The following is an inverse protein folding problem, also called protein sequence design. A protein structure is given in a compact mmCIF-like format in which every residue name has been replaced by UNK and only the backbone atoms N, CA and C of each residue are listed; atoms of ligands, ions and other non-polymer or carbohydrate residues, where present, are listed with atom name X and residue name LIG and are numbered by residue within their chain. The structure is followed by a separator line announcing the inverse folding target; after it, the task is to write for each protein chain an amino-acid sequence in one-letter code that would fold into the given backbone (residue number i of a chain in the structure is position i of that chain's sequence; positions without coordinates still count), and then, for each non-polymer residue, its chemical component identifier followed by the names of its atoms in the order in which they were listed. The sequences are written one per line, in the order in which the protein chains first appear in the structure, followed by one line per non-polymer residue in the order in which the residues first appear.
data_IF_184299265661
#
_entry.id   IF_184299265661
#
_cell.length_a   1.000
_cell.length_b   1.000
_cell.length_c   1.000
_cell.angle_alpha   90.00
_cell.angle_beta   90.00
_cell.angle_gamma   90.00
#
_symmetry.space_group_name_H-M   'P 1'
#
loop_
_entity.id
_entity.type
_entity.pdbx_description
1 polymer ?
#
# COMPACT_ATOMS: atom_id res chain seq x y z
N UNK A 1 -63.44 -1.77 3.76
CA UNK A 1 -61.87 -1.00 4.27
C UNK A 1 -61.37 -2.78 4.42
N UNK A 2 -60.69 -2.85 3.36
CA UNK A 2 -59.31 -3.97 3.32
C UNK A 2 -57.80 -3.78 3.74
N UNK A 3 -57.76 -3.87 5.30
CA UNK A 3 -56.08 -2.91 5.51
C UNK A 3 -55.12 -4.13 4.96
N UNK A 4 -54.16 -3.81 4.12
CA UNK A 4 -52.64 -4.52 3.84
C UNK A 4 -51.70 -4.44 4.42
N UNK A 5 -51.70 -5.94 5.11
CA UNK A 5 -50.39 -5.43 6.31
C UNK A 5 -49.18 -5.58 4.85
N UNK A 6 -48.19 -5.02 5.34
CA UNK A 6 -46.85 -4.83 4.56
C UNK A 6 -46.33 -5.76 5.24
N UNK A 7 -45.62 -6.64 4.04
CA UNK A 7 -44.49 -8.01 4.38
C UNK A 7 -43.42 -7.31 4.71
N UNK A 8 -42.85 -7.43 5.55
CA UNK A 8 -41.28 -7.64 5.99
C UNK A 8 -40.32 -7.98 5.32
N UNK A 9 -39.43 -6.91 4.78
CA UNK A 9 -38.28 -7.88 3.92
C UNK A 9 -37.54 -8.36 4.79
N UNK A 10 -37.24 -9.48 4.65
CA UNK A 10 -36.10 -10.24 4.89
C UNK A 10 -34.90 -10.05 4.55
N UNK A 11 -34.20 -8.81 5.47
CA UNK A 11 -32.18 -8.22 4.88
C UNK A 11 -31.73 -9.81 4.61
N UNK A 12 -31.10 -9.93 3.61
CA UNK A 12 -30.31 -11.20 2.95
C UNK A 12 -29.05 -10.86 4.79
N UNK A 13 -28.57 -11.85 4.92
CA UNK A 13 -27.63 -12.10 5.54
C UNK A 13 -26.43 -11.31 5.41
N UNK A 14 -25.79 -10.74 5.34
CA UNK A 14 -24.18 -9.55 4.75
C UNK A 14 -23.49 -10.97 5.44
N UNK A 15 -22.85 -11.89 4.19
CA UNK A 15 -21.52 -12.79 4.12
C UNK A 15 -20.59 -11.90 5.14
N UNK A 16 -20.29 -12.49 6.16
CA UNK A 16 -19.12 -11.60 6.78
C UNK A 16 -18.31 -12.49 6.24
N UNK A 17 -17.24 -11.76 5.40
CA UNK A 17 -15.91 -12.24 4.79
C UNK A 17 -14.80 -12.66 5.85
N UNK A 18 -13.94 -13.83 5.07
CA UNK A 18 -12.98 -13.58 6.05
C UNK A 18 -11.98 -13.14 6.55
N UNK A 19 -12.16 -12.71 7.54
CA UNK A 19 -11.14 -12.33 8.73
C UNK A 19 -9.68 -12.96 8.52
N UNK A 20 -8.71 -12.35 8.17
CA UNK A 20 -7.12 -13.13 8.21
C UNK A 20 -6.81 -13.12 9.59
N UNK A 21 -5.90 -14.25 9.85
CA UNK A 21 -5.64 -14.40 11.18
C UNK A 21 -4.11 -13.34 11.72
N UNK A 22 -4.07 -13.62 12.60
CA UNK A 22 -2.85 -12.81 13.34
C UNK A 22 -1.62 -12.36 12.87
N UNK A 23 -1.41 -13.38 12.14
CA UNK A 23 0.02 -13.16 11.43
C UNK A 23 -0.14 -12.74 10.06
N UNK A 24 -0.92 -12.81 9.84
CA UNK A 24 -1.10 -12.14 7.81
C UNK A 24 -1.57 -10.23 8.88
N UNK A 25 -2.28 -10.31 9.87
CA UNK A 25 -2.15 -8.89 10.05
C UNK A 25 -1.00 -8.04 10.64
N UNK A 26 -0.03 -8.57 11.45
CA UNK A 26 0.87 -8.51 11.43
C UNK A 26 1.48 -8.21 9.94
N UNK A 27 1.89 -8.97 9.51
CA UNK A 27 2.46 -8.71 8.21
C UNK A 27 1.98 -8.00 7.53
N UNK A 28 0.60 -7.58 7.13
CA UNK A 28 -0.20 -6.50 6.48
C UNK A 28 0.67 -5.17 7.70
N UNK A 29 0.54 -5.11 8.73
CA UNK A 29 1.03 -3.67 9.49
C UNK A 29 2.46 -3.60 9.09
N UNK A 30 3.55 -4.34 9.31
CA UNK A 30 4.51 -4.68 8.82
C UNK A 30 5.09 -3.70 7.62
N UNK A 31 4.16 -4.50 6.48
CA UNK A 31 4.80 -3.96 4.92
C UNK A 31 3.82 -2.40 4.87
N UNK A 32 3.09 -2.14 5.94
CA UNK A 32 2.78 -0.74 5.90
C UNK A 32 3.96 0.15 6.54
N UNK A 33 4.04 -0.19 7.23
CA UNK A 33 5.53 0.24 8.57
C UNK A 33 6.23 1.00 7.79
N UNK A 34 6.78 -0.27 7.29
CA UNK A 34 7.96 -0.47 6.63
C UNK A 34 8.14 0.27 5.02
N UNK A 35 6.90 0.69 4.72
CA UNK A 35 7.14 1.20 3.91
C UNK A 35 7.06 3.12 3.59
N UNK A 36 6.13 3.31 5.26
CA UNK A 36 6.58 4.72 5.57
C UNK A 36 7.84 4.68 6.09
N UNK A 37 8.55 3.91 6.64
CA UNK A 37 10.06 4.46 6.92
C UNK A 37 11.01 4.30 6.02
N UNK A 38 10.50 4.00 5.28
CA UNK A 38 11.52 4.01 3.78
C UNK A 38 11.50 5.23 3.48
N UNK A 39 10.21 6.00 3.58
CA UNK A 39 10.42 7.11 2.85
C UNK A 39 10.41 8.33 4.02
N UNK A 40 10.67 8.35 5.01
CA UNK A 40 11.01 9.03 6.20
C UNK A 40 12.64 9.62 6.14
N UNK A 41 13.30 9.54 4.91
CA UNK A 41 14.27 9.35 5.14
C UNK A 41 14.94 11.06 4.52
N UNK A 42 15.24 11.93 5.75
CA UNK A 42 15.00 13.39 5.29
C UNK A 42 13.88 14.43 5.37
N UNK A 43 12.67 13.56 5.49
CA UNK A 43 11.12 13.90 5.80
C UNK A 43 10.17 13.68 6.91
N UNK A 44 9.03 14.75 7.03
CA UNK A 44 8.60 14.87 8.22
C UNK A 44 7.55 13.35 8.02
N UNK A 45 7.49 12.83 9.13
CA UNK A 45 6.89 11.75 9.31
C UNK A 45 5.30 11.97 8.71
N UNK A 46 4.42 13.11 8.89
CA UNK A 46 3.32 13.29 8.15
C UNK A 46 3.44 13.53 6.57
N UNK A 47 4.10 13.56 6.07
CA UNK A 47 4.79 13.43 3.98
C UNK A 47 5.22 11.87 4.28
N UNK A 48 5.71 11.03 5.17
CA UNK A 48 5.84 10.10 4.68
C UNK A 48 4.81 9.06 4.52
N UNK A 49 3.56 9.10 5.93
CA UNK A 49 2.33 8.60 5.42
C UNK A 49 1.36 9.04 4.67
N UNK A 50 1.72 10.08 4.21
CA UNK A 50 0.66 10.77 3.33
C UNK A 50 1.86 10.17 2.03
N UNK A 51 2.85 9.61 1.63
CA UNK A 51 2.86 9.16 0.55
C UNK A 51 2.86 7.55 0.87
N UNK A 52 3.07 7.16 1.98
CA UNK A 52 2.86 5.41 2.06
C UNK A 52 0.94 4.90 2.03
N UNK A 53 0.63 6.24 1.41
CA UNK A 53 -0.86 6.14 1.70
C UNK A 53 -1.40 6.23 0.35
N UNK A 54 -0.23 6.75 -0.29
CA UNK A 54 -0.43 6.84 -2.23
C UNK A 54 -0.25 5.46 -3.06
N UNK A 55 1.10 5.17 -2.11
CA UNK A 55 1.66 3.99 -3.22
C UNK A 55 0.47 2.69 -2.43
N UNK A 56 0.34 2.33 -1.46
CA UNK A 56 -0.21 1.47 -0.85
C UNK A 56 -1.99 1.36 -1.38
N UNK A 57 -2.40 2.94 -1.53
CA UNK A 57 -3.78 2.64 -1.62
C UNK A 57 -4.67 2.98 -0.71
N UNK A 58 -3.87 3.52 0.29
CA UNK A 58 -5.04 3.28 1.71
C UNK A 58 -5.18 4.69 1.91
N UNK A 59 -6.09 5.03 3.08
CA UNK A 59 -6.27 6.36 3.34
C UNK A 59 -4.94 6.33 4.74
N UNK A 60 -4.81 7.81 5.16
CA UNK A 60 -3.88 8.13 6.38
C UNK A 60 -4.36 7.22 7.51
N UNK A 61 -5.26 7.48 7.79
CA UNK A 61 -6.51 7.09 8.75
C UNK A 61 -5.28 5.56 8.79
N UNK A 62 -6.03 4.49 7.86
CA UNK A 62 -5.29 2.96 7.96
C UNK A 62 -3.81 2.97 7.86
N UNK A 63 -3.17 3.47 7.39
CA UNK A 63 -1.52 4.06 7.56
C UNK A 63 -1.24 4.11 8.48
N UNK A 64 -1.68 4.99 9.88
CA UNK A 64 -1.23 5.35 10.98
C UNK A 64 -1.88 4.46 11.84
N UNK A 65 -3.20 3.30 11.56
CA UNK A 65 -3.54 2.36 12.46
C UNK A 65 -2.25 1.32 12.04
N UNK A 66 -1.88 0.98 11.16
CA UNK A 66 -0.80 -0.14 10.97
C UNK A 66 0.48 0.19 11.59
N UNK A 67 0.62 1.70 11.70
CA UNK A 67 1.89 2.16 12.49
C UNK A 67 1.89 1.73 13.75
N UNK A 68 0.80 2.13 14.35
CA UNK A 68 0.59 2.06 15.92
C UNK A 68 0.19 0.85 16.54
N UNK A 69 -0.30 -0.24 15.43
CA UNK A 69 -0.63 -1.81 16.02
C UNK A 69 -2.10 -1.44 16.66
N UNK A 70 -3.01 -0.66 15.65
CA UNK A 70 -3.83 -0.70 16.78
C UNK A 70 -5.28 -0.93 15.00
N UNK A 71 -4.48 -2.05 14.66
CA UNK A 71 -5.63 -2.74 13.42
C UNK A 71 -6.04 -3.55 14.19
N UNK A 72 -7.12 -4.07 13.85
CA UNK A 72 -8.14 -5.16 14.39
C UNK A 72 -8.50 -6.15 13.44
N UNK A 73 -8.45 -5.90 12.44
CA UNK A 73 -8.97 -6.72 11.15
C UNK A 73 -8.10 -5.95 9.87
N UNK A 74 -7.71 -7.30 8.94
CA UNK A 74 -7.84 -7.10 7.91
C UNK A 74 -8.76 -7.70 6.71
N UNK A 75 -9.17 -7.20 5.86
CA UNK A 75 -9.89 -7.93 4.84
C UNK A 75 -9.49 -9.02 3.26
N UNK A 76 -9.51 -9.67 3.05
CA UNK A 76 -8.43 -10.18 2.39
C UNK A 76 -8.15 -9.82 0.71
N UNK A 77 -9.25 -8.96 0.22
CA UNK A 77 -9.34 -8.06 -0.96
C UNK A 77 -8.42 -7.18 -0.79
N UNK A 78 -8.66 -6.36 0.45
CA UNK A 78 -7.43 -5.38 0.71
C UNK A 78 -6.04 -5.87 0.69
N UNK A 79 -5.73 -6.93 1.82
CA UNK A 79 -4.41 -7.07 1.55
C UNK A 79 -3.80 -7.53 0.43
N UNK A 80 -4.20 -8.26 -0.65
CA UNK A 80 -4.15 -8.44 -1.83
C UNK A 80 -3.89 -7.29 -3.27
N UNK A 81 -4.82 -6.25 -3.27
CA UNK A 81 -4.84 -5.15 -3.22
C UNK A 81 -3.85 -4.35 -2.39
N UNK A 82 -3.54 -4.17 -1.75
CA UNK A 82 -2.09 -3.53 -0.93
C UNK A 82 -0.67 -4.23 -1.59
N UNK A 83 -0.54 -5.50 -1.47
CA UNK A 83 0.08 -6.35 -2.20
C UNK A 83 0.63 -5.89 -3.50
N UNK A 84 -0.49 -5.90 -4.38
CA UNK A 84 -0.77 -5.54 -6.04
C UNK A 84 0.15 -4.09 -6.43
N UNK A 85 -0.62 -3.57 -5.69
CA UNK A 85 -0.31 -2.00 -5.84
C UNK A 85 1.67 -2.01 -5.27
N UNK A 86 1.90 -2.21 -4.45
CA UNK A 86 3.53 -2.31 -3.83
C UNK A 86 4.00 -3.02 -5.03
N UNK A 87 3.75 -4.01 -5.29
CA UNK A 87 4.78 -4.99 -5.82
C UNK A 87 4.47 -4.20 -7.67
N UNK A 88 3.48 -3.23 -8.18
CA UNK A 88 3.60 -1.97 -9.27
C UNK A 88 4.26 -1.15 -9.11
N UNK A 89 4.52 -0.62 -7.69
CA UNK A 89 5.51 0.72 -7.18
C UNK A 89 6.61 0.22 -7.55
N UNK A 90 7.29 -1.26 -6.61
CA UNK A 90 8.79 -1.68 -7.23
C UNK A 90 9.31 -1.84 -8.69
N UNK A 91 8.07 -2.63 -9.34
CA UNK A 91 8.67 -2.84 -10.85
C UNK A 91 9.25 -1.05 -11.59
N UNK A 92 8.12 -0.32 -11.20
CA UNK A 92 8.37 1.54 -11.32
C UNK A 92 9.72 1.91 -10.98
N UNK A 93 9.68 1.58 -9.66
CA UNK A 93 11.40 1.94 -9.23
C UNK A 93 12.79 1.55 -9.72
N UNK A 94 12.66 0.30 -9.66
CA UNK A 94 13.56 -0.88 -10.44
C UNK A 94 13.38 -0.26 -12.05
N UNK A 95 12.80 -0.06 -12.62
CA UNK A 95 12.69 0.49 -14.15
C UNK A 95 13.29 2.24 -13.79
N UNK A 96 13.09 2.63 -13.12
CA UNK A 96 13.72 4.07 -12.96
C UNK A 96 15.47 3.91 -12.69
N UNK A 97 15.32 3.03 -12.11
CA UNK A 97 16.70 2.93 -11.26
C UNK A 97 17.88 2.50 -12.79
N UNK A 98 16.83 1.52 -13.59
CA UNK A 98 17.85 0.83 -14.36
C UNK A 98 17.96 1.84 -15.53
N UNK A 99 16.87 2.87 -15.88
CA UNK A 99 17.45 3.72 -16.94
C UNK A 99 18.50 4.85 -16.22
N UNK A 100 18.35 5.48 -15.24
CA UNK A 100 19.11 5.64 -14.53
C UNK A 100 20.63 5.64 -14.35
N UNK A 101 21.26 4.52 -14.37
CA UNK A 101 22.04 3.33 -14.29
C UNK A 101 22.66 3.47 -15.48
N UNK A 102 21.58 3.19 -16.51
CA UNK A 102 22.11 3.12 -18.07
C UNK A 102 22.53 4.86 -18.66
N UNK A 103 22.33 5.62 -17.86
CA UNK A 103 22.22 7.59 -18.35
C UNK A 103 23.64 7.44 -17.65
N UNK A 104 24.00 6.98 -16.17
CA UNK A 104 24.99 7.27 -15.49
C UNK A 104 26.57 6.44 -16.49
N UNK A 105 26.43 5.02 -16.98
CA UNK A 105 27.10 4.61 -17.66
C UNK A 105 28.04 4.61 -18.78
N UNK A 106 26.69 5.69 -19.61
CA UNK A 106 26.77 6.64 -21.02
C UNK A 106 27.39 7.54 -20.72
N UNK A 107 27.40 8.60 -19.36
CA UNK A 107 27.96 9.34 -19.05
C UNK A 107 28.91 9.09 -18.76
N UNK A 108 29.68 8.35 -18.89
CA UNK A 108 31.16 7.83 -17.82
C UNK A 108 31.83 7.06 -19.17
N UNK A 109 31.83 6.80 -20.10
CA UNK A 109 31.67 5.95 -21.03
C UNK A 109 32.20 7.33 -21.95
N UNK A 110 31.53 7.92 -22.41
CA UNK A 110 31.69 10.09 -22.59
C UNK A 110 32.92 10.39 -22.03
N UNK A 111 32.95 10.96 -20.93
CA UNK A 111 34.17 11.16 -20.02
C UNK A 111 35.47 10.61 -20.84
N UNK A 112 35.29 9.24 -20.60
CA UNK A 112 36.42 8.20 -20.80
C UNK A 112 37.15 8.61 -22.61
N UNK A 113 36.56 8.71 -23.20
CA UNK A 113 36.90 8.96 -24.39
C UNK A 113 36.98 10.14 -24.67
N UNK A 114 36.68 11.35 -23.86
CA UNK A 114 36.80 12.82 -24.15
C UNK A 114 38.03 12.91 -23.24
N UNK A 115 38.76 12.03 -22.62
CA UNK A 115 39.77 11.94 -21.79
C UNK A 115 41.13 11.50 -22.34
N UNK A 116 40.96 10.39 -23.19
CA UNK A 116 41.30 9.59 -24.30
C UNK A 116 42.64 10.40 -25.86
#
# INVERSE_FOLDING_TARGET
MLWSIPSKGTKQPVRSEPVMNDTIIEEYASLVSQTVESRRRGRSLKAAIYEASRILGLTERRVRACLYREIRSVKVPEWLDVRARFASHLEAEARRHAAEADLLRARIEALRNEAA
#
